data_IF_915178728558
#
_entry.id   IF_915178728558
#
_cell.length_a   1.000
_cell.length_b   1.000
_cell.length_c   1.000
_cell.angle_alpha   90.00
_cell.angle_beta   90.00
_cell.angle_gamma   90.00
#
_symmetry.space_group_name_H-M   'P 1'
#
loop_
_entity.id
_entity.type
_entity.pdbx_description
1 polymer ?
#
# COMPACT_ATOMS: atom_id res chain seq x y z
N UNK A 1 -8.00 32.74 2.17
CA UNK A 1 -7.61 32.70 0.67
C UNK A 1 -6.42 32.02 0.76
N UNK A 2 -6.21 31.24 0.00
CA UNK A 2 -5.06 30.74 -0.07
C UNK A 2 -4.66 29.35 -1.20
N UNK A 3 -4.58 30.10 -2.57
CA UNK A 3 -4.58 29.39 -3.67
C UNK A 3 -3.75 28.41 -3.79
N UNK A 4 -3.50 27.16 -3.78
CA UNK A 4 -2.40 26.23 -4.27
C UNK A 4 -2.80 25.98 -5.77
N UNK A 5 -1.89 26.30 -6.62
CA UNK A 5 -1.90 26.21 -8.21
C UNK A 5 -1.03 24.66 -7.91
N UNK A 6 -1.60 23.92 -8.38
CA UNK A 6 -1.05 22.83 -8.83
C UNK A 6 -0.64 22.85 -10.23
N UNK A 7 0.87 22.92 -10.70
CA UNK A 7 0.82 22.36 -12.04
C UNK A 7 -0.09 21.19 -12.82
N UNK A 8 -0.82 21.69 -13.27
CA UNK A 8 -1.00 20.31 -14.16
C UNK A 8 -0.22 19.51 -14.85
N UNK A 9 0.72 18.48 -14.76
CA UNK A 9 1.06 17.78 -15.84
C UNK A 9 0.73 17.38 -16.97
N UNK A 10 0.23 17.89 -17.65
CA UNK A 10 -0.23 17.57 -18.94
C UNK A 10 0.78 16.47 -19.72
N UNK A 11 0.78 15.18 -18.67
CA UNK A 11 1.64 14.35 -20.19
C UNK A 11 0.90 13.81 -21.69
N UNK A 12 1.34 14.69 -22.19
CA UNK A 12 1.24 13.98 -23.80
C UNK A 12 2.10 13.46 -24.48
N UNK A 13 1.73 11.81 -24.27
CA UNK A 13 2.61 11.05 -25.20
C UNK A 13 2.10 10.49 -25.98
N UNK A 14 1.77 10.79 -27.66
CA UNK A 14 1.60 10.27 -28.50
C UNK A 14 2.25 9.09 -28.58
N UNK A 15 1.03 8.05 -28.52
CA UNK A 15 1.57 6.63 -28.89
C UNK A 15 1.47 6.41 -30.65
N UNK A 16 2.84 5.86 -30.91
CA UNK A 16 3.28 5.83 -31.86
C UNK A 16 2.51 3.50 -31.79
N UNK A 17 1.40 3.49 -33.01
CA UNK A 17 0.92 2.19 -32.77
C UNK A 17 1.64 1.53 -33.75
N UNK A 18 2.06 0.37 -33.36
CA UNK A 18 3.06 -0.58 -34.67
C UNK A 18 2.94 -1.54 -33.38
N UNK A 19 2.06 -1.52 -32.69
CA UNK A 19 1.82 -3.31 -31.15
C UNK A 19 0.66 -3.86 -32.01
N UNK A 20 0.84 -5.10 -31.89
CA UNK A 20 -0.45 -5.68 -32.45
C UNK A 20 -1.26 -5.70 -31.26
N UNK A 21 -2.26 -5.73 -31.73
CA UNK A 21 -3.65 -5.48 -31.01
C UNK A 21 -4.19 -6.64 -30.61
N UNK A 22 -3.64 -7.17 -29.14
CA UNK A 22 -3.81 -8.09 -28.66
C UNK A 22 -5.04 -8.06 -28.16
N UNK A 23 -6.07 -9.07 -28.68
CA UNK A 23 -7.87 -9.33 -28.72
C UNK A 23 -7.50 -8.76 -26.99
N UNK A 24 -8.93 -7.93 -27.02
CA UNK A 24 -9.23 -7.80 -25.47
C UNK A 24 -10.26 -9.11 -25.41
N UNK A 25 -9.62 -10.19 -24.96
CA UNK A 25 -9.58 -11.43 -24.15
C UNK A 25 -10.85 -10.74 -23.49
N UNK A 26 -11.52 -11.86 -23.36
CA UNK A 26 -12.58 -11.94 -22.07
C UNK A 26 -12.29 -10.67 -21.02
N UNK A 27 -13.23 -10.12 -20.37
CA UNK A 27 -13.29 -9.68 -19.38
C UNK A 27 -13.30 -10.99 -18.12
N UNK A 28 -12.88 -11.95 -18.06
CA UNK A 28 -12.74 -13.06 -17.39
C UNK A 28 -12.44 -12.27 -15.77
N UNK A 29 -14.10 -12.56 -15.38
CA UNK A 29 -14.36 -12.08 -13.99
C UNK A 29 -12.91 -12.55 -13.35
N UNK A 30 -12.66 -10.53 -12.84
CA UNK A 30 -11.64 -11.00 -12.32
C UNK A 30 -11.88 -11.11 -11.05
N UNK A 31 -11.17 -13.21 -10.66
CA UNK A 31 -11.31 -13.61 -9.12
C UNK A 31 -11.11 -12.68 -8.22
N UNK A 32 -11.61 -12.13 -7.52
CA UNK A 32 -10.98 -11.23 -6.52
C UNK A 32 -10.11 -12.43 -5.45
N UNK A 33 -8.86 -12.72 -5.03
CA UNK A 33 -8.57 -13.74 -4.08
C UNK A 33 -8.25 -12.70 -2.56
N UNK A 34 -8.49 -13.50 -1.64
CA UNK A 34 -7.95 -12.47 -0.10
C UNK A 34 -6.51 -12.14 -0.13
N UNK A 35 -6.22 -11.29 0.15
CA UNK A 35 -4.29 -10.94 0.72
C UNK A 35 -3.69 -11.86 1.52
N UNK A 36 -2.82 -12.83 1.02
CA UNK A 36 -2.08 -12.96 2.28
C UNK A 36 -0.50 -12.55 2.23
N UNK A 37 -0.41 -12.57 3.66
CA UNK A 37 1.23 -12.26 3.85
C UNK A 37 1.69 -12.84 4.24
N UNK A 38 3.04 -13.17 3.82
CA UNK A 38 4.22 -14.09 3.92
C UNK A 38 5.29 -13.51 5.39
N UNK A 39 4.41 -13.65 6.53
CA UNK A 39 5.81 -12.95 7.32
C UNK A 39 7.12 -13.07 7.96
N UNK A 40 7.57 -14.33 7.25
CA UNK A 40 9.43 -14.93 7.26
C UNK A 40 9.79 -13.94 5.78
N UNK A 41 9.17 -13.24 5.19
CA UNK A 41 10.15 -12.16 4.49
C UNK A 41 10.33 -11.01 4.34
N UNK A 42 8.75 -10.47 5.21
CA UNK A 42 8.82 -9.08 5.43
C UNK A 42 9.35 -8.69 6.31
N UNK A 43 9.79 -7.47 6.10
CA UNK A 43 10.60 -6.70 7.11
C UNK A 43 10.39 -4.96 7.08
N UNK A 44 10.16 -4.84 8.24
CA UNK A 44 10.15 -3.29 8.70
C UNK A 44 11.17 -2.27 8.14
N UNK A 45 10.76 -1.10 7.25
CA UNK A 45 11.49 -0.74 6.81
C UNK A 45 11.88 0.06 7.78
N UNK A 46 11.59 0.54 8.64
CA UNK A 46 11.67 2.07 9.71
C UNK A 46 12.01 1.14 11.31
N UNK A 47 12.26 -0.07 11.22
CA UNK A 47 12.94 -0.78 12.32
C UNK A 47 12.43 -1.00 13.36
N UNK A 48 13.13 -0.27 14.49
CA UNK A 48 12.30 -0.44 15.95
C UNK A 48 11.21 0.71 16.03
N UNK A 49 11.30 1.79 15.01
CA UNK A 49 10.32 2.62 15.17
C UNK A 49 8.63 2.06 14.72
N UNK A 50 8.52 1.21 14.14
CA UNK A 50 7.81 0.56 13.80
C UNK A 50 6.66 -0.58 15.14
N UNK A 51 7.49 -0.59 16.04
CA UNK A 51 7.22 -1.32 17.44
C UNK A 51 6.25 -0.15 18.25
N UNK A 52 7.20 1.09 18.44
CA UNK A 52 6.44 2.06 19.09
C UNK A 52 5.16 3.02 18.03
N UNK A 53 5.25 3.18 16.97
CA UNK A 53 3.80 3.37 16.10
C UNK A 53 3.00 2.06 16.28
N UNK A 54 3.44 0.73 16.60
CA UNK A 54 1.94 -0.10 16.56
C UNK A 54 1.69 -0.19 18.20
N UNK A 55 2.33 0.38 19.27
CA UNK A 55 1.86 0.64 20.47
C UNK A 55 0.90 1.94 20.37
N UNK A 56 1.43 2.75 19.73
CA UNK A 56 0.45 3.76 19.44
C UNK A 56 -0.84 4.05 18.64
N UNK A 57 -1.07 2.95 18.42
CA UNK A 57 -1.96 2.14 17.54
C UNK A 57 -2.01 2.96 15.93
N UNK A 58 -0.94 3.05 15.07
CA UNK A 58 -0.62 3.82 14.26
C UNK A 58 -1.10 2.59 12.99
N UNK A 59 -0.72 0.94 13.51
CA UNK A 59 -1.12 -0.01 12.36
C UNK A 59 -2.58 0.21 12.00
N UNK A 60 -3.44 0.96 12.68
CA UNK A 60 -5.15 1.01 12.41
C UNK A 60 -5.04 2.51 12.36
N UNK A 61 -5.15 3.31 12.78
CA UNK A 61 -5.15 4.82 12.54
C UNK A 61 -4.60 5.71 10.65
N UNK A 62 -3.49 4.94 10.22
CA UNK A 62 -2.33 5.04 9.16
C UNK A 62 -1.75 3.88 8.43
N UNK A 63 -3.19 3.00 8.30
CA UNK A 63 -2.87 1.73 7.60
C UNK A 63 -1.92 1.56 6.39
N UNK A 64 -2.14 2.35 5.69
CA UNK A 64 -1.48 2.40 4.30
C UNK A 64 0.03 2.60 4.50
N UNK A 65 0.46 3.97 5.00
CA UNK A 65 1.52 4.42 5.85
C UNK A 65 2.33 3.19 6.71
N UNK A 66 1.71 2.32 7.42
CA UNK A 66 2.07 0.96 8.04
C UNK A 66 2.50 0.42 7.49
N UNK A 67 1.26 -0.30 6.19
CA UNK A 67 1.82 -1.43 5.39
C UNK A 67 2.92 -0.76 4.16
N UNK A 68 3.34 0.02 4.08
CA UNK A 68 4.33 0.34 3.51
C UNK A 68 5.64 0.16 4.34
N UNK A 69 5.68 0.73 5.54
CA UNK A 69 7.05 1.10 6.33
C UNK A 69 7.41 -0.12 7.28
N UNK A 70 6.06 -0.68 7.81
CA UNK A 70 5.93 -1.54 9.31
C UNK A 70 4.93 -2.39 8.69
N UNK A 71 5.29 -2.96 7.28
CA UNK A 71 4.44 -4.02 7.05
C UNK A 71 4.04 -5.29 8.33
N UNK A 72 5.48 -5.77 8.44
CA UNK A 72 5.52 -6.88 9.12
C UNK A 72 5.29 -6.66 10.98
N UNK A 73 5.61 -5.96 11.65
CA UNK A 73 5.26 -5.52 12.46
C UNK A 73 3.52 -4.99 13.04
N UNK A 74 2.56 -4.67 11.95
CA UNK A 74 1.31 -3.91 11.76
C UNK A 74 0.57 -5.21 11.58
N UNK A 75 1.18 -6.37 10.46
CA UNK A 75 -0.07 -7.32 10.01
C UNK A 75 0.95 -8.54 10.43
N UNK A 76 1.99 -8.99 10.92
CA UNK A 76 2.58 -10.33 11.06
C UNK A 76 2.26 -10.11 12.97
N UNK A 77 2.91 -9.14 13.78
CA UNK A 77 3.10 -9.37 15.28
C UNK A 77 1.54 -8.65 16.01
N UNK A 78 1.31 -7.60 14.78
CA UNK A 78 0.13 -6.91 14.81
C UNK A 78 0.85 -5.73 16.75
N UNK A 79 0.03 -4.69 17.41
CA UNK A 79 -0.29 -4.32 18.38
C UNK A 79 -0.38 -4.94 19.48
N UNK A 80 0.06 -4.79 20.95
CA UNK A 80 -0.07 -5.60 21.65
C UNK A 80 -1.32 -5.45 22.39
N UNK A 81 -1.99 -6.68 22.54
CA UNK A 81 -2.93 -6.27 23.03
C UNK A 81 -3.62 -5.63 24.43
N UNK A 82 -2.49 -5.68 25.28
CA UNK A 82 -3.11 -4.71 26.75
C UNK A 82 -3.24 -3.12 26.07
N UNK A 83 -2.89 -2.24 25.12
CA UNK A 83 -3.37 -1.27 25.09
C UNK A 83 -4.60 -1.21 23.95
N UNK A 84 -5.49 -1.97 23.63
CA UNK A 84 -6.68 -2.11 23.34
C UNK A 84 -7.62 -1.94 24.16
N UNK A 85 -7.63 -0.58 24.47
CA UNK A 85 -8.71 -0.20 25.59
C UNK A 85 -9.39 1.05 24.95
#
# INVERSE_FOLDING_TARGET
>A
QQQFDHPLIVVSNTVSSNTPVKKIGDLSKRKWKPFTINCNLEVDEKGNLCREWSKAGLCDTHRPTMFLFCRRTCLCIGPPMDLAK
#
